data_IF_712520316639
#
_entry.id   IF_712520316639
#
_cell.length_a   1.000
_cell.length_b   1.000
_cell.length_c   1.000
_cell.angle_alpha   90.00
_cell.angle_beta   90.00
_cell.angle_gamma   90.00
#
_symmetry.space_group_name_H-M   'P 1'
#
loop_
_entity.id
_entity.type
_entity.pdbx_description
1 polymer ?
#
# COMPACT_ATOMS: atom_id res chain seq x y z
N UNK A 1 -8.42 6.75 -1.52
CA UNK A 1 -7.96 7.26 -0.50
C UNK A 1 -5.90 7.09 -0.57
N UNK A 2 -5.41 8.50 -0.50
CA UNK A 2 -4.42 8.72 -0.70
C UNK A 2 -3.89 8.63 0.75
N UNK A 3 -2.70 7.52 1.07
CA UNK A 3 -1.75 6.80 2.10
C UNK A 3 -0.67 7.53 2.26
N UNK A 4 -0.14 8.02 1.20
CA UNK A 4 1.54 9.01 1.03
C UNK A 4 2.16 7.78 2.26
N UNK A 5 2.33 6.44 2.43
CA UNK A 5 3.30 5.86 3.43
C UNK A 5 4.32 5.48 3.42
N UNK A 6 4.75 6.12 2.74
CA UNK A 6 6.35 6.70 2.25
C UNK A 6 6.94 7.32 3.43
N UNK A 7 5.63 8.48 3.51
CA UNK A 7 5.63 10.03 4.60
C UNK A 7 6.14 9.84 6.40
N UNK A 8 5.25 8.69 6.63
CA UNK A 8 5.12 8.30 7.83
C UNK A 8 5.99 6.86 8.20
N UNK A 9 6.31 6.08 7.36
CA UNK A 9 7.29 5.12 7.39
C UNK A 9 9.07 5.82 7.49
N UNK A 10 9.23 4.65 8.95
CA UNK A 10 10.53 4.83 9.49
C UNK A 10 11.31 3.55 10.33
N UNK A 11 12.25 3.39 10.47
CA UNK A 11 12.98 2.26 10.64
C UNK A 11 12.40 0.76 10.64
N UNK A 12 11.38 0.45 9.75
CA UNK A 12 10.62 -1.11 9.39
C UNK A 12 9.30 -0.28 10.26
N UNK A 13 8.88 0.48 10.26
CA UNK A 13 7.78 0.78 11.69
C UNK A 13 6.90 1.89 10.35
N UNK A 14 5.74 1.83 10.11
CA UNK A 14 4.84 3.08 9.75
C UNK A 14 3.78 3.65 10.71
N UNK A 15 4.13 4.91 11.00
CA UNK A 15 3.13 5.75 12.20
C UNK A 15 2.33 6.58 12.07
N UNK A 16 1.27 5.47 12.23
CA UNK A 16 -0.29 5.82 11.73
C UNK A 16 -0.82 6.22 13.48
N UNK A 17 -1.13 7.77 13.40
CA UNK A 17 -2.05 8.26 14.32
C UNK A 17 -1.45 7.91 15.91
N UNK A 18 -0.12 7.99 15.57
CA UNK A 18 0.31 7.12 16.90
C UNK A 18 0.59 5.69 17.09
N UNK A 19 0.13 5.03 16.08
CA UNK A 19 0.30 3.65 16.12
C UNK A 19 1.29 3.65 15.29
N UNK A 20 2.08 2.57 16.15
CA UNK A 20 3.28 1.93 15.13
C UNK A 20 3.08 0.28 14.79
N UNK A 21 2.71 0.50 13.31
CA UNK A 21 2.54 -0.75 12.87
C UNK A 21 3.53 -1.32 11.49
N UNK A 22 3.87 -2.60 12.03
CA UNK A 22 4.85 -3.23 10.90
C UNK A 22 4.12 -3.30 9.47
N UNK A 23 4.45 -3.61 8.65
CA UNK A 23 4.13 -3.79 7.45
C UNK A 23 3.34 -4.94 7.40
N UNK A 24 3.60 -5.93 7.79
CA UNK A 24 1.97 -7.33 7.69
C UNK A 24 1.08 -6.83 8.41
N UNK A 25 1.65 -5.92 9.85
CA UNK A 25 0.26 -5.47 10.40
C UNK A 25 -0.88 -3.95 9.87
N UNK A 26 -0.31 -3.12 8.66
CA UNK A 26 -0.36 -2.11 7.58
C UNK A 26 -0.95 -3.07 6.52
N UNK A 27 -0.59 -4.03 6.39
CA UNK A 27 -1.30 -4.56 5.56
C UNK A 27 -2.63 -5.30 5.97
N UNK A 28 -2.62 -5.67 7.33
CA UNK A 28 -3.62 -6.81 7.17
C UNK A 28 -4.90 -5.08 7.63
N UNK A 29 -4.53 -3.86 8.32
CA UNK A 29 -5.31 -2.50 8.60
C UNK A 29 -6.06 -2.44 6.94
N UNK A 30 -4.90 -2.28 5.98
CA UNK A 30 -5.99 -2.62 4.54
C UNK A 30 -6.65 -3.47 4.38
N UNK A 31 -6.64 -4.42 4.49
CA UNK A 31 -7.15 -5.66 4.24
C UNK A 31 -8.65 -5.61 4.83
N UNK A 32 -8.72 -5.52 6.13
CA UNK A 32 -10.02 -5.00 7.11
C UNK A 32 -10.99 -3.94 6.76
N UNK A 33 -10.05 -2.58 6.36
CA UNK A 33 -10.34 -1.39 5.73
C UNK A 33 -11.84 -1.98 4.58
N UNK A 34 -10.81 -2.52 3.83
CA UNK A 34 -11.42 -2.18 2.38
C UNK A 34 -12.74 -3.59 2.38
N UNK A 35 -12.52 -4.39 3.41
CA UNK A 35 -14.07 -5.16 3.38
C UNK A 35 -14.74 -4.38 4.31
N UNK A 36 -14.29 -3.69 5.35
CA UNK A 36 -15.50 -2.73 6.11
C UNK A 36 -16.24 -1.51 5.28
N UNK A 37 -15.10 -1.01 4.07
CA UNK A 37 -16.14 -0.27 3.32
C UNK A 37 -15.49 -0.40 2.14
N UNK A 38 -16.53 -0.29 1.41
CA UNK A 38 -16.18 -0.15 -0.33
C UNK A 38 -15.31 0.61 -0.85
N UNK A 39 -14.11 0.94 -0.48
CA UNK A 39 -13.28 1.46 -0.91
C UNK A 39 -13.04 1.29 -2.72
N UNK A 40 -12.88 2.16 -3.16
CA UNK A 40 -12.75 2.46 -4.96
C UNK A 40 -11.10 2.38 -4.89
N UNK A 41 -10.71 3.51 -4.38
CA UNK A 41 -9.36 3.42 -4.85
C UNK A 41 -8.36 3.58 -3.77
N UNK A 42 -6.85 3.24 -3.35
CA UNK A 42 -5.99 3.45 -2.22
C UNK A 42 -4.97 3.93 -3.35
N UNK A 43 -4.26 4.76 -3.23
CA UNK A 43 -2.90 5.44 -3.23
C UNK A 43 -1.77 5.27 -2.53
N UNK A 44 -0.40 4.98 -3.27
CA UNK A 44 0.76 4.79 -1.95
C UNK A 44 0.45 4.23 -0.66
N UNK A 45 -0.10 2.97 -0.78
CA UNK A 45 -0.68 2.35 0.50
C UNK A 45 0.95 1.93 1.00
N UNK A 46 2.20 1.81 0.65
CA UNK A 46 3.35 1.37 1.41
C UNK A 46 4.25 1.94 0.63
N UNK A 47 5.94 2.23 1.95
CA UNK A 47 6.60 2.60 1.25
C UNK A 47 7.16 1.75 0.06
N UNK A 48 8.05 2.76 -1.02
CA UNK A 48 8.38 2.42 -2.36
C UNK A 48 9.47 1.11 -2.22
N UNK A 49 9.76 0.56 -1.51
CA UNK A 49 11.01 -0.33 -1.08
C UNK A 49 9.89 -1.31 -0.74
N UNK A 50 8.50 -1.61 -0.35
CA UNK A 50 7.79 -2.34 0.44
C UNK A 50 6.85 -3.50 -0.86
N UNK A 51 7.26 -4.18 -1.80
CA UNK A 51 7.03 -4.25 -2.72
C UNK A 51 6.08 -5.94 -2.34
N UNK A 52 6.66 -6.47 -1.06
CA UNK A 52 6.42 -7.35 -0.74
C UNK A 52 4.71 -6.56 -0.21
N UNK A 53 4.84 -6.10 0.45
CA UNK A 53 3.26 -6.08 0.66
C UNK A 53 2.25 -5.42 -0.34
N UNK A 54 2.82 -4.61 -1.14
CA UNK A 54 2.26 -4.28 -2.32
C UNK A 54 1.87 -5.37 -3.28
N UNK A 55 2.45 -6.23 -3.19
CA UNK A 55 2.20 -7.74 -3.84
C UNK A 55 1.05 -8.60 -3.58
N UNK A 56 0.97 -8.54 -1.98
CA UNK A 56 0.20 -9.12 -1.23
C UNK A 56 -1.31 -8.65 -1.12
N UNK A 57 -1.25 -7.44 -0.73
CA UNK A 57 -2.44 -6.60 -1.21
C UNK A 57 -3.01 -6.86 -2.44
N UNK A 58 -2.32 -6.55 -3.44
CA UNK A 58 -3.04 -6.67 -5.05
C UNK A 58 -3.65 -7.87 -5.12
N UNK A 59 -2.89 -9.03 -4.12
CA UNK A 59 -2.99 -10.65 -4.52
C UNK A 59 -4.49 -10.99 -3.90
N UNK A 60 -4.60 -10.20 -2.94
CA UNK A 60 -5.97 -10.66 -1.97
C UNK A 60 -6.97 -9.19 -2.19
N UNK A 61 -6.80 -8.49 -2.72
CA UNK A 61 -7.96 -7.78 -2.73
C UNK A 61 -8.46 -7.80 -4.34
N UNK A 62 -10.05 -7.48 -4.09
CA UNK A 62 -10.97 -7.92 -4.98
C UNK A 62 -10.51 -7.09 -6.51
N UNK A 63 -10.82 -7.24 -7.28
CA UNK A 63 -10.56 -6.76 -8.64
C UNK A 63 -11.59 -5.47 -9.23
N UNK A 64 -12.55 -5.25 -7.87
CA UNK A 64 -13.18 -4.06 -7.91
C UNK A 64 -12.72 -3.07 -7.21
N UNK A 65 -10.86 -2.72 -6.69
CA UNK A 65 -10.54 -2.18 -6.20
C UNK A 65 -9.61 -1.70 -6.93
N UNK A 66 -9.34 0.12 -7.09
CA UNK A 66 -8.04 0.08 -7.91
C UNK A 66 -6.89 0.08 -6.75
N UNK A 67 -5.68 0.12 -6.86
CA UNK A 67 -4.68 0.84 -6.23
C UNK A 67 -3.50 0.94 -7.54
N UNK A 68 -3.46 2.39 -6.99
CA UNK A 68 -2.50 3.40 -7.63
C UNK A 68 -0.98 3.48 -6.46
N UNK A 69 0.09 3.91 -7.68
CA UNK A 69 1.17 3.90 -6.68
C UNK A 69 1.94 5.01 -7.72
N UNK A 70 2.16 6.13 -7.25
CA UNK A 70 2.90 7.21 -8.11
C UNK A 70 4.32 7.07 -7.75
N UNK A 71 5.02 6.56 -6.70
CA UNK A 71 6.48 6.77 -6.85
C UNK A 71 6.91 5.35 -7.41
N UNK A 72 5.83 3.85 -7.19
CA UNK A 72 6.61 2.97 -8.27
C UNK A 72 6.69 3.15 -9.38
N UNK A 73 5.69 4.10 -10.17
CA UNK A 73 5.26 4.39 -11.80
C UNK A 73 6.15 5.37 -12.37
N UNK A 74 7.25 5.91 -11.61
CA UNK A 74 8.36 6.93 -12.26
C UNK A 74 9.29 6.57 -13.02
N UNK A 75 8.26 6.33 -14.08
CA UNK A 75 8.55 6.25 -15.68
C UNK A 75 9.93 5.43 -15.90
N UNK A 76 10.53 4.51 -15.38
CA UNK A 76 11.57 3.82 -15.47
C UNK A 76 11.14 2.78 -15.94
N UNK A 77 11.15 2.44 -17.37
CA UNK A 77 11.09 1.20 -18.55
C UNK A 77 11.33 0.13 -17.99
N UNK A 78 12.07 -0.05 -17.35
CA UNK A 78 12.98 -1.52 -16.90
C UNK A 78 12.26 -2.31 -15.52
N UNK A 79 11.08 -1.47 -15.25
CA UNK A 79 10.61 -1.94 -13.71
C UNK A 79 8.86 -2.80 -14.06
N UNK A 80 8.33 -2.40 -15.44
CA UNK A 80 7.38 -3.14 -15.64
C UNK A 80 7.89 -4.15 -16.68
N UNK A 81 7.65 -5.40 -16.37
CA UNK A 81 7.26 -6.47 -17.33
C UNK A 81 5.98 -7.08 -17.30
N UNK A 82 5.35 -7.19 -18.55
CA UNK A 82 3.81 -7.30 -18.61
C UNK A 82 3.90 -9.06 -18.53
#
# INVERSE_FOLDING_TARGET
>A
MDAAASEFYKDDIYDIDGKKLSEEELLQYYLDLVQDYPLKSIEDPFDEKDFRSFSNLTAKIDKTMQIVDDDLTVTNKGRIQA
#
